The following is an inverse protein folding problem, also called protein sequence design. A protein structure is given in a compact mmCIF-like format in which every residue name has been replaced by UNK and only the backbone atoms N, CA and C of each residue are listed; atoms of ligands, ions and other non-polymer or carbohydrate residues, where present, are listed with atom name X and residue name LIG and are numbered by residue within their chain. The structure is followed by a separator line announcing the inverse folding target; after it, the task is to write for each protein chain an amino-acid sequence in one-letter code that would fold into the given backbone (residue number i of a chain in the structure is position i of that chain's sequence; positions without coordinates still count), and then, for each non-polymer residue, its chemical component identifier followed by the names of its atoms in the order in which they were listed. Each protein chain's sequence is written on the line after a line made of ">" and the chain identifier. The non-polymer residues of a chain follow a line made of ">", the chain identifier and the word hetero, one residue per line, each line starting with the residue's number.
data_IF_746862772465
#
_entry.id   IF_746862772465
#
_cell.length_a   1.000
_cell.length_b   1.000
_cell.length_c   1.000
_cell.angle_alpha   90.00
_cell.angle_beta   90.00
_cell.angle_gamma   90.00
#
_symmetry.space_group_name_H-M   'P 1'
#
loop_
_entity.id
_entity.type
_entity.pdbx_description
1 polymer ?
#
# COMPACT_ATOMS: atom_id res chain seq x y z
N UNK A 1 2.12 -11.55 24.58
CA UNK A 1 0.78 -11.99 24.17
C UNK A 1 0.88 -13.49 23.43
N UNK A 2 -0.01 -14.32 23.76
CA UNK A 2 0.36 -15.62 22.89
C UNK A 2 -0.56 -15.65 21.40
N UNK A 3 0.44 -15.59 20.51
CA UNK A 3 -0.45 -15.32 19.01
C UNK A 3 -1.34 -16.32 19.24
N UNK A 4 -2.04 -16.53 18.08
CA UNK A 4 -2.95 -17.51 17.78
C UNK A 4 -2.57 -18.22 16.69
N UNK A 5 -1.59 -19.19 16.74
CA UNK A 5 -0.87 -19.33 15.65
C UNK A 5 -1.85 -20.16 14.29
N UNK A 6 -2.88 -20.29 14.51
CA UNK A 6 -3.99 -21.00 13.31
C UNK A 6 -4.56 -19.88 12.56
N UNK A 7 -5.00 -18.75 13.56
CA UNK A 7 -5.71 -17.61 12.36
C UNK A 7 -4.85 -16.62 12.16
N UNK A 8 -3.48 -16.37 12.29
CA UNK A 8 -2.15 -15.67 11.68
C UNK A 8 -1.92 -16.53 10.17
N UNK A 9 -1.93 -17.81 10.29
CA UNK A 9 -2.13 -18.27 9.00
C UNK A 9 -2.70 -18.57 8.25
N UNK A 10 -3.96 -17.57 8.96
CA UNK A 10 -5.03 -17.63 7.28
C UNK A 10 -4.85 -16.05 7.05
N UNK A 11 -3.60 -15.55 7.85
CA UNK A 11 -3.50 -13.83 7.04
C UNK A 11 -2.76 -14.19 5.40
N UNK A 12 -3.27 -13.71 4.76
CA UNK A 12 -2.71 -13.71 3.04
C UNK A 12 -2.18 -12.01 2.87
N UNK A 13 -2.01 -12.05 1.28
CA UNK A 13 -1.18 -10.97 0.84
C UNK A 13 -2.66 -9.78 0.71
N UNK A 14 -3.42 -10.35 0.47
CA UNK A 14 -4.59 -9.46 0.03
C UNK A 14 -4.73 -8.92 1.29
N UNK A 15 -4.78 -9.54 2.67
CA UNK A 15 -5.34 -8.86 4.21
C UNK A 15 -4.16 -7.60 4.13
N UNK A 16 -2.93 -7.52 3.85
CA UNK A 16 -2.03 -7.02 4.05
C UNK A 16 -1.93 -5.69 3.06
N UNK A 17 -2.36 -5.54 1.94
CA UNK A 17 -2.87 -4.20 1.06
C UNK A 17 -4.00 -3.86 1.06
N UNK A 18 -4.63 -4.43 1.65
CA UNK A 18 -6.33 -3.84 1.85
C UNK A 18 -6.70 -3.67 3.77
N UNK A 19 -5.16 -3.49 4.11
CA UNK A 19 -5.03 -3.48 5.76
C UNK A 19 -6.36 -4.20 7.23
N UNK A 20 -6.68 -4.83 6.59
CA UNK A 20 -7.68 -6.20 6.85
C UNK A 20 -6.77 -7.52 7.88
N UNK A 21 -5.61 -7.07 7.92
CA UNK A 21 -4.57 -8.31 8.51
C UNK A 21 -5.14 -8.70 9.63
N UNK A 22 -5.57 -7.45 10.88
CA UNK A 22 -6.24 -7.99 12.14
C UNK A 22 -4.68 -7.67 13.21
N UNK A 23 -4.14 -7.43 12.42
CA UNK A 23 -2.37 -7.17 13.37
C UNK A 23 -2.08 -5.70 13.83
N UNK A 24 -2.28 -5.21 15.37
CA UNK A 24 -1.58 -4.62 15.37
C UNK A 24 0.20 -3.99 15.45
N UNK A 25 0.53 -2.58 15.57
CA UNK A 25 1.09 -2.12 15.45
C UNK A 25 2.60 -2.55 15.64
N UNK A 26 2.63 -3.50 17.08
CA UNK A 26 3.44 -4.27 17.48
C UNK A 26 3.56 -5.73 16.27
N UNK A 27 2.69 -6.24 15.71
CA UNK A 27 2.23 -7.21 15.14
C UNK A 27 1.89 -8.17 15.92
N UNK A 28 1.57 -7.84 17.32
CA UNK A 28 0.05 -8.47 17.94
C UNK A 28 -1.12 -8.85 17.22
N UNK A 29 -1.67 -9.76 17.46
CA UNK A 29 -3.11 -10.39 16.81
C UNK A 29 -3.88 -9.71 17.26
N UNK A 30 -5.07 -9.09 16.92
CA UNK A 30 -6.14 -8.29 17.57
C UNK A 30 -7.43 -8.79 17.16
N UNK A 31 -7.35 -9.53 16.13
CA UNK A 31 -9.26 -10.03 15.41
C UNK A 31 -8.73 -10.37 14.12
N UNK A 32 -9.40 -11.08 13.94
CA UNK A 32 -9.72 -12.26 12.48
C UNK A 32 -9.52 -11.42 11.45
N UNK A 33 -8.23 -12.14 10.29
CA UNK A 33 -8.03 -11.21 8.99
C UNK A 33 -9.05 -11.40 8.50
N UNK A 34 -9.58 -9.89 8.11
CA UNK A 34 -10.81 -9.52 6.97
C UNK A 34 -12.04 -8.86 7.80
N UNK A 35 -11.48 -8.98 9.36
CA UNK A 35 -12.71 -8.58 10.31
C UNK A 35 -12.83 -7.06 11.00
N UNK A 36 -11.45 -6.70 10.42
CA UNK A 36 -11.26 -5.41 10.94
C UNK A 36 -11.08 -4.35 9.95
N UNK A 37 -10.83 -3.19 9.66
CA UNK A 37 -10.09 -2.40 8.76
C UNK A 37 -9.16 -1.29 9.83
N UNK A 38 -7.93 -1.59 9.86
CA UNK A 38 -6.77 -0.80 10.46
C UNK A 38 -5.41 -0.62 9.67
N UNK A 39 -5.76 0.98 9.76
CA UNK A 39 -4.44 1.39 8.80
C UNK A 39 -2.70 1.36 9.69
N UNK A 40 -2.34 0.44 9.68
CA UNK A 40 -1.20 -0.26 9.78
C UNK A 40 0.15 0.26 9.11
N UNK A 41 0.18 0.93 9.02
CA UNK A 41 1.66 1.72 8.46
C UNK A 41 2.77 1.29 8.97
N UNK A 42 2.66 1.16 10.04
CA UNK A 42 4.16 0.14 10.58
C UNK A 42 3.95 -1.30 9.94
N UNK A 43 4.41 -2.44 11.01
CA UNK A 43 4.67 -3.42 10.57
C UNK A 43 3.92 -4.28 9.59
N UNK A 44 2.41 -3.97 9.06
CA UNK A 44 1.78 -5.54 8.66
C UNK A 44 2.25 -5.04 7.08
N UNK A 45 2.06 -3.94 6.44
CA UNK A 45 2.08 -4.01 5.13
C UNK A 45 3.73 -3.79 5.15
N UNK A 46 4.51 -3.81 5.48
CA UNK A 46 6.29 -3.81 5.50
C UNK A 46 6.07 -5.00 5.51
N UNK A 47 6.00 -6.49 5.62
CA UNK A 47 5.75 -7.46 5.83
C UNK A 47 5.62 -7.95 3.72
N UNK A 48 4.93 -6.96 2.95
CA UNK A 48 5.27 -7.45 1.53
C UNK A 48 6.46 -7.29 1.09
N UNK A 49 7.41 -6.58 1.30
CA UNK A 49 8.88 -6.59 1.35
C UNK A 49 9.39 -7.76 1.12
N UNK A 50 9.50 -8.70 2.59
CA UNK A 50 10.22 -9.65 2.22
C UNK A 50 9.59 -10.98 1.62
N UNK A 51 8.25 -10.96 1.42
CA UNK A 51 7.45 -11.81 1.21
C UNK A 51 7.52 -11.48 -0.78
N UNK A 52 7.82 -10.14 -1.11
CA UNK A 52 8.25 -9.81 -2.65
C UNK A 52 9.87 -10.55 -2.73
N UNK A 53 10.80 -10.49 -2.24
CA UNK A 53 12.58 -10.60 -1.90
C UNK A 53 12.45 -12.16 -1.93
N UNK A 54 11.78 -13.04 -0.79
CA UNK A 54 11.39 -14.40 -1.19
C UNK A 54 11.12 -15.04 -1.95
N UNK A 55 10.20 -14.62 -2.81
CA UNK A 55 8.66 -14.83 -3.90
C UNK A 55 10.15 -14.26 -5.12
N UNK A 56 10.80 -13.60 -5.39
CA UNK A 56 11.42 -13.62 -6.70
C UNK A 56 12.84 -13.52 -6.53
N UNK A 57 13.26 -14.11 -5.50
CA UNK A 57 14.82 -14.04 -4.87
C UNK A 57 15.58 -13.23 -5.01
N UNK A 58 15.04 -11.75 -5.64
CA UNK A 58 15.09 -10.80 -6.17
C UNK A 58 15.37 -9.18 -4.74
N UNK A 59 16.14 -8.46 -4.78
CA UNK A 59 15.98 -7.42 -3.63
C UNK A 59 14.91 -6.52 -4.07
N UNK A 60 14.11 -5.88 -3.63
CA UNK A 60 12.93 -4.72 -3.38
C UNK A 60 14.12 -3.34 -4.26
N UNK A 61 15.07 -3.36 -4.08
CA UNK A 61 15.37 -2.54 -5.47
C UNK A 61 15.53 -2.77 -7.22
N UNK A 62 15.70 -4.34 -6.89
CA UNK A 62 16.01 -4.92 -8.39
C UNK A 62 14.58 -4.90 -8.72
N UNK A 63 13.68 -5.43 -8.34
CA UNK A 63 12.32 -5.62 -8.40
C UNK A 63 11.89 -4.29 -9.08
N UNK A 64 11.95 -3.03 -8.27
CA UNK A 64 11.97 -1.56 -8.53
C UNK A 64 12.21 -1.05 -9.74
N UNK A 65 13.31 -1.06 -9.69
CA UNK A 65 14.29 -1.01 -10.86
C UNK A 65 13.67 -1.69 -12.35
N UNK A 66 14.01 -2.94 -12.19
CA UNK A 66 13.26 -3.94 -13.72
C UNK A 66 11.79 -3.38 -13.69
N UNK A 67 11.20 -3.37 -12.93
CA UNK A 67 9.32 -3.60 -13.22
C UNK A 67 8.57 -2.02 -12.97
N UNK A 68 9.42 -0.84 -12.59
CA UNK A 68 8.96 0.50 -12.71
C UNK A 68 10.16 1.22 -13.16
N UNK A 69 10.92 1.22 -12.32
CA UNK A 69 12.12 2.48 -12.81
C UNK A 69 12.75 2.74 -13.88
N UNK A 70 13.29 1.78 -15.01
CA UNK A 70 13.84 1.77 -15.92
C UNK A 70 12.64 1.69 -16.96
N UNK A 71 11.28 1.12 -16.91
CA UNK A 71 9.94 0.99 -17.81
C UNK A 71 9.53 2.63 -18.10
N UNK A 72 9.49 3.03 -16.77
CA UNK A 72 8.93 4.69 -16.94
C UNK A 72 9.99 5.68 -17.07
N UNK A 73 11.29 5.59 -16.78
CA UNK A 73 12.55 6.54 -17.05
C UNK A 73 12.62 6.95 -15.30
N UNK A 74 12.66 6.70 -15.05
CA UNK A 74 12.65 7.06 -12.63
C UNK A 74 13.95 6.66 -13.04
N UNK A 75 14.66 7.72 -13.39
CA UNK A 75 16.82 7.59 -13.09
C UNK A 75 16.71 7.74 -11.22
N UNK A 76 16.53 8.79 -11.08
CA UNK A 76 16.79 9.28 -9.57
C UNK A 76 15.88 8.97 -8.57
N UNK A 77 15.33 7.47 -8.28
CA UNK A 77 14.36 6.80 -7.29
C UNK A 77 15.40 5.59 -6.59
N UNK A 78 15.19 6.15 -5.68
CA UNK A 78 16.08 4.24 -4.91
C UNK A 78 15.53 4.35 -3.67
N UNK A 79 15.65 2.77 -2.94
CA UNK A 79 14.87 2.52 -1.57
C UNK A 79 16.09 3.14 -0.58
N UNK A 80 15.60 3.42 0.07
CA UNK A 80 17.07 4.07 1.34
C UNK A 80 16.34 3.54 3.06
N UNK A 81 17.16 2.88 3.80
CA UNK A 81 16.97 3.04 5.13
C UNK A 81 16.68 4.65 5.73
N UNK A 82 16.02 5.14 5.94
CA UNK A 82 15.56 6.20 6.80
C UNK A 82 16.62 6.50 8.00
N UNK A 83 17.09 6.92 8.76
CA UNK A 83 18.65 7.52 9.51
C UNK A 83 17.13 7.73 10.45
N UNK A 84 17.89 7.18 11.73
CA UNK A 84 17.54 7.43 13.01
C UNK A 84 15.86 6.78 13.23
N UNK A 85 15.31 6.20 12.13
CA UNK A 85 13.65 5.58 12.23
C UNK A 85 13.73 4.31 11.83
N UNK A 86 12.72 3.48 12.97
CA UNK A 86 12.82 2.07 13.22
C UNK A 86 11.34 1.69 13.25
N UNK A 87 11.13 0.58 13.29
CA UNK A 87 9.33 -0.26 13.65
C UNK A 87 10.12 -0.38 15.04
N UNK A 88 9.33 -0.38 15.67
CA UNK A 88 9.09 -0.96 17.01
C UNK A 88 9.46 -2.69 17.01
N UNK A 89 9.35 -3.40 16.21
CA UNK A 89 10.83 -4.50 16.14
C UNK A 89 12.19 -4.37 15.72
N UNK A 90 12.50 -2.97 16.07
CA UNK A 90 13.88 -2.67 15.81
C UNK A 90 14.43 -2.77 13.76
N UNK A 91 13.70 -2.93 13.53
CA UNK A 91 14.24 -2.58 11.86
C UNK A 91 13.82 -2.06 11.01
N UNK A 92 15.12 -0.80 10.72
CA UNK A 92 15.09 0.35 9.73
C UNK A 92 13.75 0.43 8.86
N UNK A 93 13.65 1.66 9.00
CA UNK A 93 12.06 2.04 8.18
C UNK A 93 12.96 2.42 7.25
N UNK A 94 12.10 1.65 5.58
CA UNK A 94 12.75 1.69 4.37
C UNK A 94 11.69 3.07 3.46
N UNK A 95 12.02 3.89 2.92
CA UNK A 95 11.31 4.94 2.27
C UNK A 95 12.31 4.56 0.47
N UNK A 96 11.26 5.17 -0.04
CA UNK A 96 12.13 5.46 -1.42
C UNK A 96 12.07 7.07 -1.66
N UNK A 97 13.17 7.27 -1.79
CA UNK A 97 13.65 8.24 -2.00
C UNK A 97 13.62 8.64 -3.93
N UNK A 98 13.14 9.88 -4.27
CA UNK A 98 12.23 9.93 -5.45
C UNK A 98 12.56 11.04 -5.55
N UNK A 99 12.31 11.60 -6.95
CA UNK A 99 11.98 13.49 -7.52
C UNK A 99 10.75 13.44 -7.63
N UNK A 100 10.01 14.82 -7.79
CA UNK A 100 8.75 15.00 -8.10
C UNK A 100 8.70 14.48 -10.00
N UNK A 101 9.95 14.60 -10.03
CA UNK A 101 9.69 14.21 -11.92
C UNK A 101 9.62 12.87 -12.21
N UNK A 102 10.07 11.86 -11.45
CA UNK A 102 9.87 10.68 -11.32
C UNK A 102 8.37 10.02 -10.68
N UNK A 103 8.38 11.08 -9.74
CA UNK A 103 6.58 10.85 -9.45
C UNK A 103 5.89 11.05 -9.88
N UNK A 104 5.96 11.80 -10.91
CA UNK A 104 5.31 12.65 -12.40
C UNK A 104 4.74 11.54 -13.37
N UNK A 105 6.27 10.67 -13.64
CA UNK A 105 5.73 9.45 -14.53
C UNK A 105 5.02 8.18 -13.94
N UNK A 106 5.14 8.28 -12.85
CA UNK A 106 4.68 6.98 -12.42
C UNK A 106 2.96 7.64 -12.43
N UNK A 107 2.85 8.78 -11.57
CA UNK A 107 1.34 9.06 -11.64
C UNK A 107 0.88 9.14 -13.31
N UNK A 108 1.81 9.77 -13.61
CA UNK A 108 1.10 9.76 -15.15
C UNK A 108 0.78 8.08 -15.77
N UNK A 109 1.19 7.38 -15.83
CA UNK A 109 1.75 5.62 -15.70
C UNK A 109 -0.13 5.26 -14.99
N UNK A 110 -0.17 5.74 -13.99
CA UNK A 110 -1.07 5.45 -13.33
C UNK A 110 -2.87 5.85 -14.01
N UNK A 111 -2.97 7.44 -14.16
CA UNK A 111 -3.32 8.11 -14.77
C UNK A 111 -4.47 7.50 -16.23
N UNK A 112 -2.97 7.29 -17.10
CA UNK A 112 -3.03 6.19 -18.18
C UNK A 112 -3.45 4.66 -18.09
N UNK A 113 -3.95 4.34 -17.18
CA UNK A 113 -4.35 2.83 -17.12
C UNK A 113 -3.48 2.01 -17.27
N UNK A 114 -2.06 2.19 -16.82
CA UNK A 114 -1.05 1.63 -16.72
C UNK A 114 0.13 1.73 -17.74
N UNK A 115 -0.09 2.60 -18.69
CA UNK A 115 0.90 2.89 -20.27
C UNK A 115 1.18 4.23 -19.78
N UNK A 116 2.42 4.23 -20.52
CA UNK A 116 3.10 5.46 -20.56
C UNK A 116 4.04 5.32 -21.88
N UNK A 117 3.69 6.22 -22.60
CA UNK A 117 4.60 6.92 -24.06
C UNK A 117 4.02 5.96 -25.20
N UNK A 118 3.15 5.47 -24.52
CA UNK A 118 2.76 4.53 -26.07
C UNK A 118 2.60 3.08 -25.13
N UNK A 119 3.75 3.06 -24.13
CA UNK A 119 3.95 1.63 -23.74
C UNK A 119 2.99 0.71 -22.52
N UNK A 120 2.61 -0.46 -22.57
CA UNK A 120 2.02 -0.71 -21.19
C UNK A 120 2.87 -1.37 -20.32
N UNK A 121 3.17 -0.67 -19.16
CA UNK A 121 3.72 -1.23 -18.33
C UNK A 121 3.11 -1.77 -17.16
N UNK A 122 1.73 -1.86 -16.72
CA UNK A 122 0.97 -2.53 -16.03
C UNK A 122 -0.25 -2.96 -16.41
N UNK A 123 -0.47 -4.18 -16.49
CA UNK A 123 -2.15 -4.47 -17.22
C UNK A 123 -3.31 -3.08 -16.39
N UNK A 124 -4.23 -2.65 -17.32
CA UNK A 124 -5.06 -1.45 -17.10
C UNK A 124 -6.23 -2.13 -15.84
N UNK A 125 -6.33 -3.68 -16.22
CA UNK A 125 -7.26 -4.82 -14.84
C UNK A 125 -6.50 -4.45 -13.60
N UNK A 126 -5.25 -4.67 -13.79
CA UNK A 126 -4.15 -4.35 -12.18
C UNK A 126 -4.47 -2.90 -11.92
N UNK A 127 -4.26 -1.80 -12.72
CA UNK A 127 -4.59 -0.45 -12.10
C UNK A 127 -6.40 -0.21 -11.36
N UNK A 128 -7.13 -0.55 -12.79
CA UNK A 128 -8.65 -0.88 -12.23
C UNK A 128 -9.07 -1.15 -11.04
N UNK A 129 -8.62 -2.78 -10.43
CA UNK A 129 -8.14 -3.04 -8.99
C UNK A 129 -7.66 -2.59 -8.07
N UNK A 130 -6.11 -2.01 -8.29
CA UNK A 130 -5.46 -1.01 -7.43
C UNK A 130 -6.61 0.29 -6.69
N UNK A 131 -7.22 0.38 -7.58
CA UNK A 131 -7.47 2.28 -7.76
C UNK A 131 -9.58 2.15 -7.18
N UNK A 132 -10.13 0.22 -6.94
CA UNK A 132 -11.16 0.43 -6.76
C UNK A 132 -11.05 -0.47 -5.45
N UNK A 133 -12.57 -0.02 -4.22
CA UNK A 133 -12.74 0.14 -2.87
C UNK A 133 -12.66 -1.71 -2.90
N UNK A 134 -11.41 -1.81 -2.05
CA UNK A 134 -11.05 -3.41 -1.99
C UNK A 134 -12.13 -4.04 -0.71
N UNK A 135 -12.71 -3.67 -0.27
CA UNK A 135 -13.11 -4.09 1.06
C UNK A 135 -14.35 -2.96 1.55
N UNK A 136 -15.46 -3.69 2.33
CA UNK A 136 -16.51 -2.89 2.62
C UNK A 136 -16.60 -2.35 4.24
N UNK A 137 -15.31 -2.85 5.10
CA UNK A 137 -14.96 -1.91 6.55
C UNK A 137 -14.39 -0.63 5.87
N UNK A 138 -13.97 0.20 5.11
CA UNK A 138 -13.61 1.19 4.66
C UNK A 138 -13.22 1.27 3.15
N UNK A 139 -14.61 1.91 2.63
CA UNK A 139 -14.66 1.67 1.02
C UNK A 139 -13.44 3.12 0.01
N UNK A 140 -13.32 3.62 1.19
CA UNK A 140 -12.18 4.81 0.90
C UNK A 140 -10.84 4.43 0.68
N UNK A 141 -10.60 3.08 0.73
CA UNK A 141 -9.25 2.25 0.78
C UNK A 141 -9.30 0.85 -0.39
N UNK A 142 -8.25 1.25 -1.41
CA UNK A 142 -7.85 -0.08 -2.35
C UNK A 142 -6.93 -0.52 -2.06
N UNK A 143 -6.29 -0.97 -3.09
CA UNK A 143 -4.88 -2.00 -2.52
C UNK A 143 -3.33 -0.93 -2.00
N UNK A 144 -3.68 -0.72 -1.29
CA UNK A 144 -2.71 0.52 -0.62
C UNK A 144 -2.96 1.91 -1.51
N UNK A 145 -4.22 2.41 -1.63
CA UNK A 145 -4.45 3.51 -2.16
C UNK A 145 -5.52 4.01 -1.50
N UNK A 146 -5.19 5.73 -0.89
CA UNK A 146 -6.67 6.17 -0.79
C UNK A 146 -7.32 6.31 -2.13
N UNK A 147 -8.98 6.32 -1.70
CA UNK A 147 -10.13 6.48 -2.98
C UNK A 147 -10.66 7.90 -2.53
N UNK A 148 -10.69 8.44 -2.91
CA UNK A 148 -11.50 10.05 -2.58
C UNK A 148 -12.91 9.88 -3.09
N UNK A 149 -13.73 10.55 -2.71
CA UNK A 149 -14.95 9.93 -3.24
C UNK A 149 -16.34 9.03 -3.10
N UNK A 150 -15.72 8.35 -1.88
CA UNK A 150 -16.68 6.61 -0.98
C UNK A 150 -16.33 7.51 0.13
N UNK A 151 -17.78 7.18 0.37
CA UNK A 151 -18.27 7.16 2.16
C UNK A 151 -18.93 6.17 2.46
N UNK A 152 -18.51 5.90 4.03
CA UNK A 152 -18.76 6.59 4.63
C UNK A 152 -16.53 6.52 4.59
N UNK A 153 -15.69 7.23 5.52
CA UNK A 153 -14.49 6.81 5.37
C UNK A 153 -14.05 6.66 6.75
N UNK A 154 -12.82 6.10 7.10
CA UNK A 154 -12.33 5.64 8.25
C UNK A 154 -10.64 6.26 7.96
N UNK A 155 -10.36 6.97 9.31
CA UNK A 155 -8.97 7.81 8.79
C UNK A 155 -8.15 7.41 10.10
N UNK A 156 -6.80 7.09 9.97
CA UNK A 156 -6.00 6.43 10.96
C UNK A 156 -6.19 7.07 12.40
N UNK A 157 -6.26 6.19 12.95
CA UNK A 157 -6.19 6.76 14.43
C UNK A 157 -7.96 6.62 15.00
N UNK A 158 -8.52 7.33 14.26
CA UNK A 158 -10.14 7.21 14.07
C UNK A 158 -10.89 5.63 14.33
N UNK A 159 -11.99 5.80 15.28
CA UNK A 159 -12.42 4.53 15.85
C UNK A 159 -13.82 4.46 15.36
N UNK A 160 -14.39 5.34 14.80
CA UNK A 160 -16.00 5.69 14.04
C UNK A 160 -15.42 6.22 13.01
N UNK A 161 -15.98 5.52 11.48
CA UNK A 161 -16.47 6.04 10.32
C UNK A 161 -16.69 7.70 10.54
N UNK A 162 -16.28 8.25 9.43
CA UNK A 162 -16.70 9.82 9.28
C UNK A 162 -17.81 9.97 8.01
N UNK A 163 -18.60 10.10 8.01
CA UNK A 163 -19.70 10.54 7.41
C UNK A 163 -18.91 11.90 5.92
N UNK A 164 -17.90 11.70 5.74
CA UNK A 164 -17.45 12.47 4.78
C UNK A 164 -16.73 11.94 3.69
N UNK A 165 -16.10 12.45 2.60
CA UNK A 165 -14.99 11.91 1.63
C UNK A 165 -13.14 12.43 2.16
N UNK A 166 -12.86 11.58 1.84
CA UNK A 166 -11.23 12.21 2.27
C UNK A 166 -10.81 13.59 1.94
N UNK A 167 -10.56 13.89 0.64
CA UNK A 167 -10.76 15.42 0.73
C UNK A 167 -11.88 16.08 0.14
N UNK A 168 -12.72 16.83 0.67
CA UNK A 168 -13.97 17.34 0.18
C UNK A 168 -13.38 18.72 -0.51
N UNK A 169 -12.77 19.13 -0.95
CA UNK A 169 -12.25 20.23 -2.00
C UNK A 169 -11.82 20.00 -2.97
N UNK A 170 -11.77 18.00 -3.24
CA UNK A 170 -10.83 17.55 -4.35
C UNK A 170 -11.48 17.12 -5.10
N UNK A 171 -11.56 16.64 -6.67
CA UNK A 171 -12.11 16.04 -7.47
C UNK A 171 -12.39 14.38 -6.91
N UNK A 172 -13.64 13.91 -7.22
CA UNK A 172 -13.80 12.38 -6.11
C UNK A 172 -13.38 11.29 -6.77
N UNK A 173 -12.71 11.82 -8.00
CA UNK A 173 -11.58 10.82 -8.45
C UNK A 173 -10.45 11.00 -8.29
N UNK A 174 -9.95 11.54 -7.49
CA UNK A 174 -8.63 11.88 -6.98
C UNK A 174 -8.43 10.57 -5.94
N UNK A 175 -7.26 10.22 -5.84
CA UNK A 175 -6.20 8.78 -5.26
C UNK A 175 -5.19 9.43 -4.83
N UNK A 176 -4.64 8.58 -3.41
CA UNK A 176 -3.54 8.99 -3.26
C UNK A 176 -2.35 7.87 -2.59
#
# INVERSE_FOLDING_TARGET
>A
SQSAPKEEAAITVWHLLTMTSGLGDDMSYIAPPGTVWRYNVGPAWHQLKPLLESASEQTLQDLTDEWLAEPLGMEESTWIERPGMSYLNGRPFEALLTTARDLARFGNMVLNKGTLAGHQILASESITELLTPSQELNRAYGLLWWLNGQRPIRLPLEEDPIDSVLIPSAPSDTVA
#
